data_IF_858861011105
#
_entry.id   IF_858861011105
#
_cell.length_a   1.000
_cell.length_b   1.000
_cell.length_c   1.000
_cell.angle_alpha   90.00
_cell.angle_beta   90.00
_cell.angle_gamma   90.00
#
_symmetry.space_group_name_H-M   'P 1'
#
loop_
_entity.id
_entity.type
_entity.pdbx_description
1 polymer ?
#
# COMPACT_ATOMS: atom_id res chain seq x y z
N UNK A 1 25.95 47.03 22.59
CA UNK A 1 24.60 46.07 22.93
C UNK A 1 23.87 45.84 22.02
N UNK A 2 23.35 47.10 21.27
CA UNK A 2 22.36 46.71 19.62
C UNK A 2 22.86 45.93 18.72
N UNK A 3 24.21 45.43 18.05
CA UNK A 3 25.53 44.95 17.10
C UNK A 3 25.28 43.23 17.89
N UNK A 4 25.25 43.11 19.03
CA UNK A 4 25.31 41.92 19.67
C UNK A 4 23.10 40.93 19.66
N UNK A 5 22.58 41.97 19.62
CA UNK A 5 21.25 41.34 19.73
C UNK A 5 20.89 41.41 17.97
N UNK A 6 20.88 42.30 17.21
CA UNK A 6 21.05 42.35 16.21
C UNK A 6 21.24 40.38 15.27
N UNK A 7 22.63 39.75 15.79
CA UNK A 7 23.27 38.80 15.83
C UNK A 7 22.86 37.22 15.97
N UNK A 8 22.34 37.69 17.36
CA UNK A 8 21.47 36.72 18.00
C UNK A 8 20.13 36.28 17.42
N UNK A 9 19.30 37.81 16.53
CA UNK A 9 18.54 37.23 15.74
C UNK A 9 18.02 37.17 14.34
N UNK A 10 19.50 37.43 13.77
CA UNK A 10 19.76 36.45 12.86
C UNK A 10 20.03 34.73 13.27
N UNK A 11 20.86 34.57 14.37
CA UNK A 11 20.88 33.17 14.16
C UNK A 11 19.46 32.33 14.11
N UNK A 12 18.88 33.07 14.95
CA UNK A 12 17.35 32.87 15.76
C UNK A 12 16.68 32.32 14.09
N UNK A 13 16.54 33.53 13.63
CA UNK A 13 15.81 33.44 12.46
C UNK A 13 16.17 32.26 11.33
N UNK A 14 17.61 32.28 11.11
CA UNK A 14 18.24 30.71 10.47
C UNK A 14 17.48 29.74 10.91
N UNK A 15 17.88 29.34 11.97
CA UNK A 15 17.26 28.53 13.06
C UNK A 15 15.67 28.36 12.42
N UNK A 16 14.87 29.15 12.64
CA UNK A 16 13.49 29.29 12.34
C UNK A 16 13.45 28.86 10.76
N UNK A 17 13.99 29.28 9.82
CA UNK A 17 14.16 29.15 8.53
C UNK A 17 14.53 27.53 8.27
N UNK A 18 15.35 27.15 8.93
CA UNK A 18 15.49 25.70 8.93
C UNK A 18 14.73 24.86 9.16
N UNK A 19 13.70 25.66 10.41
CA UNK A 19 12.85 24.24 10.89
C UNK A 19 11.78 24.40 9.76
N UNK A 20 11.50 25.50 9.42
CA UNK A 20 10.11 25.55 8.10
C UNK A 20 10.42 24.95 7.19
N UNK A 21 12.00 24.91 7.00
CA UNK A 21 12.32 23.76 5.43
C UNK A 21 12.06 23.07 5.82
N UNK A 22 12.46 22.26 7.04
CA UNK A 22 12.14 21.25 7.05
C UNK A 22 10.70 20.34 7.49
N UNK A 23 10.38 21.37 7.82
CA UNK A 23 8.47 20.99 8.57
C UNK A 23 7.76 20.82 7.06
N UNK A 24 8.11 21.74 6.15
CA UNK A 24 7.75 21.89 4.70
C UNK A 24 7.82 20.60 3.96
N UNK A 25 8.91 19.56 4.17
CA UNK A 25 9.34 18.41 3.43
C UNK A 25 8.16 17.19 4.28
N UNK A 26 8.07 17.10 5.63
CA UNK A 26 7.94 16.18 6.20
C UNK A 26 6.15 15.97 6.48
N UNK A 27 5.27 17.40 6.17
CA UNK A 27 4.02 17.54 6.10
C UNK A 27 3.51 17.21 4.30
N UNK A 28 3.88 16.86 3.42
CA UNK A 28 3.70 15.97 1.99
C UNK A 28 3.34 14.72 2.18
N UNK A 29 4.29 14.12 2.63
CA UNK A 29 3.92 12.89 2.32
C UNK A 29 3.06 12.06 3.64
N UNK A 30 2.78 12.74 4.40
CA UNK A 30 1.45 12.53 5.78
C UNK A 30 -0.02 12.67 4.89
N UNK A 31 0.04 13.64 4.24
CA UNK A 31 -1.20 14.33 3.85
C UNK A 31 -1.45 13.33 2.52
N UNK A 32 -0.80 13.00 1.74
CA UNK A 32 -0.96 12.36 0.35
C UNK A 32 -1.40 10.44 0.99
N UNK A 33 -0.24 10.64 2.09
CA UNK A 33 -0.91 8.47 2.31
C UNK A 33 -2.34 8.73 3.27
N UNK A 34 -2.33 9.59 3.84
CA UNK A 34 -4.08 9.79 5.03
C UNK A 34 -5.19 10.15 4.45
N UNK A 35 -5.21 10.71 3.08
CA UNK A 35 -6.46 11.31 2.46
C UNK A 35 -6.80 10.15 1.25
N UNK A 36 -5.41 9.04 1.26
CA UNK A 36 -5.89 7.49 0.08
C UNK A 36 -7.41 7.33 0.31
N UNK A 37 -8.00 6.63 -0.54
CA UNK A 37 -8.80 6.04 -0.62
C UNK A 37 -8.27 4.57 -0.86
N UNK A 38 -8.29 3.53 -0.60
CA UNK A 38 -7.85 1.92 -0.54
C UNK A 38 -8.89 1.63 -1.48
N UNK A 39 -8.40 1.23 -2.59
CA UNK A 39 -9.94 0.31 -3.20
C UNK A 39 -10.59 -0.66 -2.77
N UNK A 40 -11.65 -1.38 -2.62
CA UNK A 40 -12.12 -2.88 -2.29
C UNK A 40 -11.79 -3.61 -3.53
N UNK A 41 -11.07 -4.58 -3.23
CA UNK A 41 -11.18 -6.05 -3.78
C UNK A 41 -12.14 -7.26 -3.64
N UNK A 42 -12.77 -6.77 -4.73
CA UNK A 42 -13.86 -8.65 -4.49
C UNK A 42 -12.80 -9.72 -4.58
N UNK A 43 -12.96 -10.94 -3.07
CA UNK A 43 -11.89 -11.89 -2.54
C UNK A 43 -12.45 -12.83 -3.39
N UNK A 44 -13.13 -12.98 -3.99
CA UNK A 44 -13.84 -14.35 -4.89
C UNK A 44 -13.27 -14.29 -6.08
N UNK A 45 -12.74 -13.18 -6.74
CA UNK A 45 -11.56 -12.60 -7.66
C UNK A 45 -10.59 -13.26 -8.00
N UNK A 46 -10.27 -13.34 -6.70
CA UNK A 46 -8.50 -13.03 -6.47
C UNK A 46 -8.37 -14.79 -6.41
N UNK A 47 -7.31 -14.95 -7.30
CA UNK A 47 -6.80 -16.64 -7.34
C UNK A 47 -6.05 -16.84 -6.26
N UNK A 48 -5.95 -17.90 -6.38
CA UNK A 48 -5.02 -18.71 -4.62
C UNK A 48 -3.36 -18.45 -5.53
N UNK A 49 -2.35 -18.14 -4.27
CA UNK A 49 -1.26 -17.34 -4.53
C UNK A 49 -0.43 -16.79 -3.75
N UNK A 50 0.53 -16.48 -3.84
CA UNK A 50 1.54 -15.91 -2.84
C UNK A 50 1.76 -14.29 -3.87
N UNK A 51 1.38 -13.22 -3.30
CA UNK A 51 1.85 -11.79 -3.81
C UNK A 51 2.31 -11.21 -3.53
N UNK A 52 3.24 -10.17 -4.33
CA UNK A 52 4.09 -9.13 -3.41
C UNK A 52 3.50 -7.90 -4.05
N UNK A 53 3.10 -7.33 -2.83
CA UNK A 53 2.36 -5.78 -3.10
C UNK A 53 3.69 -4.29 -1.88
N UNK A 54 3.59 -3.49 -2.77
CA UNK A 54 4.67 -2.39 -2.55
C UNK A 54 3.69 -1.27 -2.42
N UNK A 55 3.84 -0.16 -2.19
CA UNK A 55 3.50 1.11 -1.05
C UNK A 55 4.62 2.09 -1.50
N UNK A 56 4.98 2.80 -1.97
CA UNK A 56 5.99 4.16 -1.83
C UNK A 56 5.63 5.16 -1.98
N UNK A 57 5.67 5.79 -0.26
CA UNK A 57 5.53 7.39 -0.16
C UNK A 57 6.16 7.91 1.25
N UNK A 58 7.44 8.07 0.76
CA UNK A 58 8.45 8.46 1.91
C UNK A 58 8.33 7.91 3.11
N UNK A 59 8.47 8.11 4.10
CA UNK A 59 8.24 7.65 5.54
C UNK A 59 7.31 6.12 5.50
N UNK A 60 5.97 6.48 4.89
CA UNK A 60 5.02 5.36 4.90
C UNK A 60 5.10 4.22 3.44
N UNK A 61 6.33 4.54 3.01
CA UNK A 61 6.80 3.51 2.05
C UNK A 61 6.91 1.95 2.82
N UNK A 62 6.36 0.79 2.43
CA UNK A 62 6.22 -0.80 2.88
C UNK A 62 5.95 -1.68 1.81
N UNK A 63 6.65 -3.03 2.10
CA UNK A 63 6.18 -4.14 1.37
C UNK A 63 5.52 -4.81 1.76
N UNK A 64 5.05 -5.31 1.37
CA UNK A 64 3.72 -6.82 2.41
C UNK A 64 3.66 -7.72 1.17
N UNK A 65 4.12 -9.37 1.16
CA UNK A 65 3.81 -10.29 0.84
C UNK A 65 1.94 -10.85 1.13
N UNK A 66 1.27 -11.38 0.61
CA UNK A 66 -0.07 -11.67 0.78
C UNK A 66 -0.60 -13.49 0.61
N UNK A 67 -0.40 -13.92 1.36
CA UNK A 67 -0.75 -15.85 0.85
C UNK A 67 -2.55 -15.75 0.99
N UNK A 68 -2.85 -16.61 -0.51
CA UNK A 68 -4.39 -16.20 -0.83
C UNK A 68 -4.82 -18.25 -0.58
N UNK A 69 -5.35 -18.89 -0.16
CA UNK A 69 -5.89 -19.97 -0.31
C UNK A 69 -7.43 -20.07 -0.15
N UNK A 70 -8.39 -21.07 -1.33
CA UNK A 70 -9.38 -21.02 -1.35
C UNK A 70 -10.06 -19.46 -1.58
N UNK A 71 -9.47 -18.79 -2.28
CA UNK A 71 -9.87 -16.89 -1.81
C UNK A 71 -9.84 -16.20 -0.48
N UNK A 72 -9.21 -17.32 0.65
CA UNK A 72 -9.22 -16.50 1.92
C UNK A 72 -7.47 -16.20 1.91
N UNK A 73 -7.48 -14.81 2.62
CA UNK A 73 -6.03 -14.68 3.31
C UNK A 73 -5.83 -15.10 4.33
N UNK A 74 -4.98 -16.25 3.85
CA UNK A 74 -4.02 -17.15 5.15
C UNK A 74 -3.24 -16.24 5.97
N UNK A 75 -2.37 -15.66 5.04
CA UNK A 75 -1.09 -14.99 5.89
C UNK A 75 -1.13 -13.09 5.22
N UNK A 76 -0.62 -13.06 6.26
CA UNK A 76 0.15 -11.31 5.84
C UNK A 76 1.27 -11.16 6.09
N UNK A 77 2.44 -11.07 5.31
CA UNK A 77 3.90 -10.99 5.77
C UNK A 77 4.74 -9.66 5.82
N UNK A 78 4.71 -8.96 6.76
CA UNK A 78 5.56 -7.45 6.30
C UNK A 78 7.66 -7.68 5.81
N UNK A 79 7.91 -7.43 4.47
CA UNK A 79 8.62 -7.46 4.18
C UNK A 79 9.52 -6.62 4.25
N UNK A 80 8.88 -5.65 3.94
CA UNK A 80 9.58 -3.97 4.58
C UNK A 80 8.27 -3.07 5.05
N UNK A 81 9.29 -2.30 6.30
CA UNK A 81 8.18 -1.67 7.18
C UNK A 81 8.14 -0.15 7.15
N UNK A 82 7.26 0.03 7.20
CA UNK A 82 7.41 2.48 7.29
C UNK A 82 8.10 2.16 8.26
N UNK A 83 8.93 3.72 7.94
CA UNK A 83 10.00 4.01 8.58
C UNK A 83 9.51 4.40 10.16
N UNK A 84 8.40 4.39 10.63
CA UNK A 84 8.26 4.78 12.12
C UNK A 84 7.23 3.68 12.17
N UNK A 85 7.69 2.36 12.53
CA UNK A 85 6.88 1.11 12.88
C UNK A 85 6.29 0.99 14.26
N UNK A 86 4.75 0.76 14.07
CA UNK A 86 4.24 0.86 15.41
C UNK A 86 3.81 -0.87 15.48
N UNK A 87 4.60 -1.75 15.93
CA UNK A 87 4.18 -3.65 16.08
C UNK A 87 2.80 -3.21 16.49
N UNK A 88 2.13 -2.99 17.82
CA UNK A 88 0.75 -3.28 18.01
C UNK A 88 -0.10 -3.00 16.95
N UNK A 89 0.21 -1.78 16.24
CA UNK A 89 -0.74 -1.08 14.86
C UNK A 89 -0.42 -2.20 13.84
N UNK A 90 0.64 -2.97 13.73
CA UNK A 90 0.70 -3.49 11.96
C UNK A 90 0.07 -4.76 12.68
N UNK A 91 0.35 -6.04 13.46
CA UNK A 91 -0.33 -6.88 14.08
C UNK A 91 -1.90 -6.84 14.33
N UNK A 92 -2.19 -5.92 14.85
CA UNK A 92 -4.09 -5.42 15.02
C UNK A 92 -4.51 -5.15 13.50
N UNK A 93 -3.95 -4.55 12.31
CA UNK A 93 -4.44 -4.38 11.22
C UNK A 93 -4.59 -6.02 10.44
N UNK A 94 -3.05 -6.51 10.47
CA UNK A 94 -3.13 -7.80 9.84
C UNK A 94 -4.13 -8.69 10.50
N UNK A 95 -4.40 -9.07 11.84
CA UNK A 95 -5.46 -9.99 12.47
C UNK A 95 -6.55 -9.48 12.04
N UNK A 96 -7.40 -8.04 11.64
CA UNK A 96 -8.75 -7.23 11.01
C UNK A 96 -7.96 -8.04 9.51
N UNK A 97 -7.46 -7.67 8.84
CA UNK A 97 -7.71 -8.07 7.74
C UNK A 97 -8.09 -9.83 7.07
N UNK A 98 -6.84 -10.81 7.93
CA UNK A 98 -7.11 -11.97 7.79
C UNK A 98 -8.95 -12.15 8.26
N UNK A 99 -9.19 -11.31 9.82
CA UNK A 99 -10.40 -11.94 10.21
C UNK A 99 -11.73 -11.80 9.07
N UNK A 100 -11.36 -10.57 8.82
CA UNK A 100 -12.51 -10.23 7.53
C UNK A 100 -12.48 -10.53 6.19
N UNK A 101 -11.59 -10.81 6.19
CA UNK A 101 -11.02 -11.45 4.58
C UNK A 101 -11.39 -10.21 3.76
N UNK A 102 -10.97 -9.47 3.79
CA UNK A 102 -10.36 -8.07 3.49
C UNK A 102 -9.94 -7.13 3.60
N UNK A 103 -10.37 -5.84 2.91
CA UNK A 103 -9.86 -4.58 3.20
C UNK A 103 -10.53 -3.36 3.96
N UNK A 104 -11.79 -4.07 4.63
CA UNK A 104 -12.64 -2.90 5.16
C UNK A 104 -12.61 -3.43 6.60
N UNK A 105 -11.65 -2.66 7.31
CA UNK A 105 -10.54 -2.67 8.51
C UNK A 105 -11.56 -1.54 9.02
N UNK A 106 -11.32 -1.65 10.53
CA UNK A 106 -11.30 -0.17 11.23
C UNK A 106 -10.29 0.38 11.56
N UNK A 107 -10.92 1.79 11.34
CA UNK A 107 -9.56 2.88 11.50
C UNK A 107 -9.29 2.67 12.96
N UNK A 108 -7.51 2.45 13.46
CA UNK A 108 -6.97 2.60 14.18
C UNK A 108 -6.76 4.04 14.27
N UNK A 109 -6.78 4.96 15.69
CA UNK A 109 -7.15 6.13 16.41
C UNK A 109 -5.36 6.15 16.20
N UNK A 110 -4.90 7.60 15.64
CA UNK A 110 -3.48 8.22 15.63
C UNK A 110 -2.44 7.29 14.71
N UNK A 111 -3.42 6.25 13.69
CA UNK A 111 -2.26 5.84 12.72
C UNK A 111 -2.74 5.74 11.67
N UNK A 112 -3.66 6.44 11.72
CA UNK A 112 -4.68 5.97 9.71
C UNK A 112 -4.11 6.55 8.49
N UNK A 113 -2.39 6.92 8.75
CA UNK A 113 -1.59 7.01 7.33
C UNK A 113 -1.17 5.90 7.47
N UNK A 114 -0.38 5.39 8.78
CA UNK A 114 0.38 3.94 8.64
C UNK A 114 -0.61 2.86 8.23
N UNK A 115 -1.97 2.92 8.77
CA UNK A 115 -2.54 1.79 8.24
C UNK A 115 -3.38 2.28 7.12
N UNK A 116 -3.45 3.19 6.13
CA UNK A 116 -3.78 3.37 4.74
C UNK A 116 -2.52 2.75 4.16
N UNK A 117 -1.22 3.03 4.59
CA UNK A 117 -0.26 2.64 3.59
C UNK A 117 -0.08 0.90 3.70
N UNK A 118 -0.35 0.28 4.45
CA UNK A 118 -0.22 -1.29 4.64
C UNK A 118 -1.34 -1.57 3.70
N UNK A 119 -2.39 -1.16 4.50
CA UNK A 119 -3.60 -1.94 3.33
C UNK A 119 -3.76 -1.34 1.93
N UNK A 120 -2.67 -0.28 1.32
CA UNK A 120 -2.97 -0.23 -0.37
C UNK A 120 -1.27 -1.00 -0.47
N UNK A 121 -0.60 -1.37 0.03
CA UNK A 121 0.30 -2.49 0.05
C UNK A 121 -0.32 -3.81 -0.11
N UNK A 122 -1.18 -4.25 0.49
CA UNK A 122 -2.55 -5.60 0.86
C UNK A 122 -3.25 -5.37 -0.60
N UNK A 123 -3.97 -3.93 -0.72
CA UNK A 123 -4.72 -3.90 -2.37
C UNK A 123 -3.68 -4.36 -3.29
N UNK A 124 -2.40 -3.56 -3.13
CA UNK A 124 -1.60 -4.02 -4.65
C UNK A 124 -1.51 -5.29 -4.88
N UNK A 125 -1.04 -6.50 -3.53
CA UNK A 125 -0.58 -7.64 -3.84
C UNK A 125 -1.92 -8.62 -4.07
N UNK A 126 -3.13 -8.06 -3.73
CA UNK A 126 -4.33 -8.76 -3.88
C UNK A 126 -4.66 -8.72 -5.80
N UNK A 127 -4.56 -7.64 -5.52
CA UNK A 127 -4.84 -6.87 -7.54
C UNK A 127 -3.87 -7.68 -8.47
N UNK A 128 -2.98 -8.19 -8.40
CA UNK A 128 -1.96 -9.32 -8.95
C UNK A 128 -2.52 -10.64 -8.95
N UNK A 129 -3.46 -10.68 -7.89
CA UNK A 129 -4.30 -12.13 -7.97
C UNK A 129 -5.58 -11.90 -8.79
N UNK A 130 -6.45 -11.05 -8.51
CA UNK A 130 -7.03 -10.32 -9.53
C UNK A 130 -6.56 -10.73 -11.00
N UNK A 131 -6.06 -10.00 -11.63
CA UNK A 131 -5.12 -9.54 -12.54
C UNK A 131 -4.73 -11.05 -13.07
N UNK A 132 -4.42 -11.83 -12.16
CA UNK A 132 -3.93 -13.31 -13.05
C UNK A 132 -4.96 -13.84 -13.57
N UNK A 133 -6.09 -13.88 -13.38
CA UNK A 133 -7.52 -13.93 -14.35
C UNK A 133 -7.35 -13.90 -15.58
N UNK A 134 -7.31 -12.52 -15.57
CA UNK A 134 -7.28 -11.58 -16.74
C UNK A 134 -6.63 -11.90 -18.10
N UNK A 135 -5.35 -12.66 -17.60
CA UNK A 135 -4.31 -12.89 -18.48
C UNK A 135 -4.67 -14.05 -18.97
N UNK A 136 -5.59 -14.88 -18.71
CA UNK A 136 -5.64 -16.56 -18.63
C UNK A 136 -6.32 -16.65 -19.60
N UNK A 137 -7.72 -15.45 -19.54
CA UNK A 137 -8.76 -15.20 -20.25
C UNK A 137 -8.68 -14.89 -21.69
N UNK A 138 -7.30 -13.30 -21.73
CA UNK A 138 -7.02 -13.61 -22.81
C UNK A 138 -5.96 -14.25 -23.86
N UNK A 139 -4.94 -15.20 -23.33
CA UNK A 139 -4.53 -16.35 -23.95
C UNK A 139 -5.67 -17.33 -24.33
N UNK A 140 -6.76 -17.55 -23.92
CA UNK A 140 -7.60 -18.80 -24.74
C UNK A 140 -7.91 -18.29 -25.78
N UNK A 141 -8.38 -16.94 -26.07
CA UNK A 141 -9.32 -15.92 -27.20
C UNK A 141 -8.30 -16.46 -28.35
N UNK A 142 -6.88 -16.12 -27.86
CA UNK A 142 -5.85 -15.72 -29.25
C UNK A 142 -5.54 -16.96 -29.48
N UNK A 143 -5.88 -18.50 -28.67
CA UNK A 143 -5.30 -19.58 -29.53
C UNK A 143 -6.35 -20.43 -29.82
N UNK A 144 -7.42 -19.53 -29.93
CA UNK A 144 -8.72 -20.52 -30.46
C UNK A 144 -9.12 -20.08 -32.33
N UNK A 145 -8.26 -19.47 -32.86
CA UNK A 145 -8.11 -19.12 -34.16
C UNK A 145 -7.70 -20.66 -34.71
N UNK A 146 -8.68 -21.63 -35.37
CA UNK A 146 -9.13 -22.46 -36.37
C UNK A 146 -8.25 -23.60 -36.64
N UNK A 147 -9.30 -24.64 -36.71
CA UNK A 147 -9.43 -25.64 -37.85
C UNK A 147 -10.87 -26.11 -38.27
N UNK A 148 -11.28 -25.70 -39.36
CA UNK A 148 -12.32 -26.80 -39.78
C UNK A 148 -12.46 -26.16 -41.22
N UNK A 149 -11.60 -26.19 -42.02
CA UNK A 149 -12.41 -26.76 -43.54
C UNK A 149 -11.84 -27.83 -44.27
N UNK A 150 -11.58 -29.18 -43.92
CA UNK A 150 -11.88 -30.57 -44.08
C UNK A 150 -13.06 -30.25 -44.80
N UNK A 151 -13.78 -30.07 -46.48
CA UNK A 151 -14.98 -30.03 -46.46
C UNK A 151 -14.07 -31.51 -47.83
N UNK A 152 -14.11 -33.05 -47.95
CA UNK A 152 -13.99 -33.72 -49.00
C UNK A 152 -15.97 -34.01 -49.11
N UNK A 153 -16.05 -33.51 -50.40
CA UNK A 153 -16.91 -34.36 -51.64
C UNK A 153 -16.62 -33.59 -52.84
#
# INVERSE_FOLDING_TARGET
MKKILIVFISVFFSLIVLAFLGISWLQKDLSATKDLVVPMIDMDEVQDGTYLGKYENGRFSTSIEVVVSDHIITEVNVIDDVTFKKEDVTQSLIDQVIQHNGLDVDGISGATATVNAYLMAIHNALNQGENAWNIHSLFIVVNTGQPSHMQSI
#
